data_IF_456012460979
#
_entry.id   IF_456012460979
#
_cell.length_a   1.000
_cell.length_b   1.000
_cell.length_c   1.000
_cell.angle_alpha   90.00
_cell.angle_beta   90.00
_cell.angle_gamma   90.00
#
_symmetry.space_group_name_H-M   'P 1'
#
loop_
_entity.id
_entity.type
_entity.pdbx_description
1 polymer ?
#
# COMPACT_ATOMS: atom_id res chain seq x y z
N UNK A 1 0.91 2.46 2.18
CA UNK A 1 0.26 3.07 3.53
C UNK A 1 2.03 2.89 4.18
N UNK A 2 2.57 2.48 4.28
CA UNK A 2 3.96 1.82 5.29
C UNK A 2 4.93 3.20 4.99
N UNK A 3 4.94 3.65 4.33
CA UNK A 3 5.77 4.66 4.20
C UNK A 3 5.10 6.38 5.29
N UNK A 4 3.78 5.98 5.33
CA UNK A 4 2.95 7.22 5.74
C UNK A 4 2.99 6.89 7.33
N UNK A 5 3.06 5.71 7.95
CA UNK A 5 3.26 5.40 9.58
C UNK A 5 4.86 5.91 9.77
N UNK A 6 5.66 5.49 9.06
CA UNK A 6 6.96 6.52 9.51
C UNK A 6 6.90 8.05 9.04
N UNK A 7 6.24 8.50 8.10
CA UNK A 7 5.88 10.14 7.97
C UNK A 7 5.60 10.63 9.35
N UNK A 8 4.34 10.05 9.59
CA UNK A 8 3.50 10.59 10.98
C UNK A 8 4.53 10.71 12.36
N UNK A 9 4.71 9.47 12.38
CA UNK A 9 6.14 9.43 13.89
C UNK A 9 7.00 10.33 13.26
N UNK A 10 7.20 10.60 12.28
CA UNK A 10 8.46 12.34 12.53
C UNK A 10 7.72 13.32 12.44
N UNK A 11 6.86 13.59 11.75
CA UNK A 11 5.56 14.68 12.01
C UNK A 11 5.44 14.69 13.51
N UNK A 12 4.57 13.91 13.93
CA UNK A 12 4.57 14.05 15.52
C UNK A 12 5.94 14.34 15.97
N UNK A 13 7.10 14.51 16.12
CA UNK A 13 8.71 14.29 16.43
C UNK A 13 8.48 15.61 16.46
N UNK A 14 8.37 16.20 15.06
CA UNK A 14 8.64 17.76 14.84
C UNK A 14 7.84 18.74 15.34
N UNK A 15 6.43 18.33 15.81
CA UNK A 15 6.07 19.26 16.50
C UNK A 15 5.61 19.38 17.68
N UNK A 16 6.26 18.49 18.67
CA UNK A 16 6.86 18.52 19.98
C UNK A 16 7.95 19.28 20.04
N UNK A 17 9.20 18.89 18.83
CA UNK A 17 10.50 19.74 18.82
C UNK A 17 10.46 21.08 18.50
N UNK A 18 8.77 21.72 18.21
CA UNK A 18 8.74 22.62 17.72
C UNK A 18 9.83 23.33 16.31
N UNK A 19 10.14 22.22 15.44
CA UNK A 19 10.30 22.69 14.36
C UNK A 19 11.75 21.24 13.72
N UNK A 20 12.15 21.74 12.50
CA UNK A 20 12.89 20.50 11.92
C UNK A 20 13.59 19.95 12.37
N UNK A 21 14.05 18.30 13.13
CA UNK A 21 14.98 17.89 13.44
C UNK A 21 16.41 17.70 12.58
N UNK A 22 17.51 17.57 13.15
CA UNK A 22 18.71 17.56 12.95
C UNK A 22 19.24 16.21 12.63
N UNK A 23 18.62 15.04 13.72
CA UNK A 23 18.83 13.72 13.34
C UNK A 23 17.19 13.15 13.71
N UNK A 24 16.82 12.30 12.79
CA UNK A 24 16.14 11.40 12.48
C UNK A 24 16.55 9.74 12.92
N UNK A 25 15.91 8.60 13.98
CA UNK A 25 16.08 7.49 13.54
C UNK A 25 14.62 6.79 13.51
N UNK A 26 14.67 6.04 12.81
CA UNK A 26 13.13 5.38 12.88
C UNK A 26 13.77 3.46 12.71
N UNK A 27 12.63 3.26 13.72
CA UNK A 27 13.11 1.83 14.50
C UNK A 27 11.51 1.41 13.69
N UNK A 28 11.51 0.55 12.82
CA UNK A 28 10.26 -0.32 11.74
C UNK A 28 10.49 -1.84 12.15
N UNK A 29 8.89 -2.35 12.11
CA UNK A 29 8.99 -3.59 11.95
C UNK A 29 9.52 -4.53 10.87
N UNK A 30 9.95 -5.84 11.04
CA UNK A 30 10.04 -6.52 9.18
C UNK A 30 8.95 -6.14 8.25
N UNK A 31 8.12 -6.37 8.53
CA UNK A 31 6.62 -5.98 7.52
C UNK A 31 6.89 -4.97 7.49
N UNK A 32 7.07 -3.70 7.70
CA UNK A 32 6.93 -1.88 7.44
C UNK A 32 8.37 -1.72 6.50
N UNK A 33 9.44 -2.42 6.92
CA UNK A 33 10.72 -2.14 6.44
C UNK A 33 10.63 -2.85 4.79
N UNK A 34 10.36 -4.30 4.89
CA UNK A 34 10.06 -4.70 3.79
C UNK A 34 8.75 -3.85 2.52
N UNK A 35 7.61 -3.80 3.07
CA UNK A 35 6.92 -2.74 2.00
C UNK A 35 7.16 -1.79 1.83
N UNK A 36 7.31 -0.98 2.44
CA UNK A 36 7.54 0.58 2.35
C UNK A 36 9.10 0.75 1.59
N UNK A 37 10.31 -0.06 1.82
CA UNK A 37 11.75 0.33 1.47
C UNK A 37 11.25 0.78 -0.15
N UNK A 38 10.57 0.13 -1.24
CA UNK A 38 10.95 0.41 -2.61
C UNK A 38 9.33 1.17 -3.00
N UNK A 39 8.09 1.55 -1.96
CA UNK A 39 7.49 2.54 -2.82
C UNK A 39 7.99 3.34 -2.98
N UNK A 40 7.25 4.44 -3.92
CA UNK A 40 7.37 5.60 -4.33
C UNK A 40 6.88 7.10 -3.60
N UNK A 41 7.19 8.04 -3.39
CA UNK A 41 6.58 8.76 -2.41
C UNK A 41 5.97 9.94 -3.25
N UNK A 42 4.87 10.17 -3.93
CA UNK A 42 4.53 11.17 -5.32
C UNK A 42 4.79 12.34 -4.84
N UNK A 43 4.89 12.50 -5.72
CA UNK A 43 5.42 14.55 -5.88
C UNK A 43 7.29 14.69 -5.81
N UNK A 44 7.93 13.82 -5.86
CA UNK A 44 9.31 13.53 -5.05
C UNK A 44 9.71 12.79 -5.91
N UNK A 45 9.70 11.84 -7.24
CA UNK A 45 10.69 11.00 -7.86
C UNK A 45 11.47 9.88 -7.47
N UNK A 46 11.45 10.00 -5.71
CA UNK A 46 12.52 9.29 -4.48
C UNK A 46 11.04 7.78 -3.86
N UNK A 47 11.82 6.72 -4.04
CA UNK A 47 11.14 5.96 -3.03
C UNK A 47 11.91 5.41 -1.46
N UNK A 48 11.09 5.09 -0.47
CA UNK A 48 11.44 4.77 0.43
C UNK A 48 10.98 4.95 1.79
N UNK A 49 11.27 4.78 3.07
CA UNK A 49 11.12 4.58 3.99
C UNK A 49 12.01 6.58 4.45
N UNK A 50 13.54 6.37 4.04
CA UNK A 50 14.35 7.27 4.54
C UNK A 50 13.28 9.01 3.84
N UNK A 51 12.74 8.58 2.57
CA UNK A 51 12.47 9.77 2.35
C UNK A 51 11.21 10.12 2.56
N UNK A 52 10.81 9.30 2.79
CA UNK A 52 8.93 9.39 3.38
C UNK A 52 8.90 10.44 5.33
N UNK A 53 9.95 9.44 6.07
CA UNK A 53 10.41 10.10 6.89
C UNK A 53 11.29 11.92 6.84
N UNK A 54 12.11 11.82 6.21
CA UNK A 54 12.17 13.33 5.79
C UNK A 54 11.20 13.91 5.88
N UNK A 55 10.59 13.97 4.94
CA UNK A 55 8.98 14.89 4.89
C UNK A 55 8.27 14.81 5.72
N UNK A 56 8.03 14.30 6.37
CA UNK A 56 7.57 14.01 7.56
C UNK A 56 7.68 14.23 8.79
N UNK A 57 9.13 14.96 8.89
CA UNK A 57 10.11 15.67 9.76
C UNK A 57 9.99 17.49 9.51
N UNK A 58 10.04 17.27 7.78
CA UNK A 58 10.02 18.53 7.40
C UNK A 58 8.55 19.31 7.19
N UNK A 59 7.75 18.64 6.30
CA UNK A 59 6.43 19.42 5.97
C UNK A 59 5.11 18.49 7.07
N UNK A 60 5.09 17.33 7.26
CA UNK A 60 4.26 16.36 7.86
C UNK A 60 3.77 16.99 8.67
N UNK A 61 2.17 17.20 8.68
CA UNK A 61 1.18 17.35 10.20
C UNK A 61 0.43 16.28 10.29
N UNK A 62 0.25 15.91 11.39
CA UNK A 62 -0.59 14.45 12.25
C UNK A 62 -1.94 14.76 11.92
N UNK A 63 -2.56 16.24 11.92
CA UNK A 63 -3.84 16.12 11.57
C UNK A 63 -4.72 15.67 10.45
N UNK A 64 -3.32 15.60 9.47
CA UNK A 64 -3.62 14.74 8.41
C UNK A 64 -4.13 13.91 7.89
N UNK A 65 -3.67 12.75 9.11
CA UNK A 65 -3.63 11.17 9.13
C UNK A 65 -3.07 10.91 8.31
N UNK A 66 -3.60 9.82 7.43
CA UNK A 66 -3.17 9.11 5.97
C UNK A 66 -2.66 10.17 5.31
N UNK A 67 -2.76 11.33 4.71
CA UNK A 67 -2.36 12.20 3.69
C UNK A 67 -1.17 12.83 4.74
N UNK A 68 -0.78 12.60 5.10
CA UNK A 68 0.42 13.63 6.17
C UNK A 68 1.62 14.14 5.43
N UNK A 69 1.72 13.55 3.87
CA UNK A 69 2.60 14.32 2.71
C UNK A 69 2.31 14.54 2.41
N UNK A 70 0.79 15.48 2.03
CA UNK A 70 -0.29 16.09 0.64
C UNK A 70 0.97 17.73 0.72
N UNK A 71 1.48 18.18 1.84
CA UNK A 71 1.74 19.32 1.48
C UNK A 71 4.16 19.00 0.79
N UNK A 72 3.47 17.90 0.05
CA UNK A 72 5.21 17.67 -0.25
C UNK A 72 5.76 18.52 -1.18
N UNK A 73 4.66 18.90 -2.02
CA UNK A 73 5.42 20.16 -3.24
C UNK A 73 5.23 21.62 -2.76
N UNK A 74 4.86 21.62 -1.67
CA UNK A 74 4.67 23.53 -1.44
C UNK A 74 6.16 23.39 -0.82
N UNK A 75 6.28 25.34 -0.73
CA UNK A 75 8.01 25.51 -0.19
C UNK A 75 8.71 25.06 -1.21
N UNK A 76 9.47 25.18 -0.36
CA UNK A 76 11.09 24.35 -1.01
C UNK A 76 11.09 22.94 0.00
N UNK A 77 10.42 21.73 0.38
CA UNK A 77 9.85 21.20 1.62
C UNK A 77 11.24 20.07 1.33
N UNK A 78 10.60 19.59 -0.37
CA UNK A 78 11.89 18.22 -0.65
C UNK A 78 12.94 18.54 -0.54
N UNK A 79 13.71 20.10 -1.09
CA UNK A 79 14.86 19.99 -1.29
C UNK A 79 15.58 20.28 0.16
N UNK A 80 14.77 20.47 1.16
CA UNK A 80 14.75 20.29 2.79
C UNK A 80 15.66 19.24 3.32
N UNK A 81 14.15 18.23 2.74
CA UNK A 81 14.46 16.47 3.26
C UNK A 81 15.14 15.78 2.34
N UNK A 82 15.57 16.24 0.85
CA UNK A 82 17.09 16.03 0.72
C UNK A 82 17.89 16.27 1.22
N UNK A 83 18.37 17.77 1.62
CA UNK A 83 19.22 17.95 2.39
C UNK A 83 19.52 17.16 3.59
N UNK A 84 18.22 16.47 4.90
CA UNK A 84 18.91 15.63 5.57
C UNK A 84 19.06 14.46 5.07
N UNK A 85 19.17 13.48 4.12
CA UNK A 85 19.30 13.08 3.35
C UNK A 85 21.17 12.30 2.75
N UNK A 86 21.02 13.96 2.65
CA UNK A 86 22.63 13.96 1.71
C UNK A 86 23.53 14.06 3.22
N UNK A 87 22.93 14.73 4.21
CA UNK A 87 23.67 15.00 5.50
C UNK A 87 23.50 13.08 6.11
N UNK A 88 23.44 12.21 6.11
CA UNK A 88 22.98 11.18 6.47
C UNK A 88 22.07 11.36 7.89
N UNK A 89 21.42 12.11 7.84
CA UNK A 89 20.97 12.49 9.20
C UNK A 89 19.57 11.72 9.77
N UNK A 90 19.20 10.88 8.82
CA UNK A 90 17.87 9.87 8.22
C UNK A 90 18.75 8.50 8.68
N UNK A 91 18.21 7.94 9.38
CA UNK A 91 18.84 6.39 9.38
C UNK A 91 17.09 5.31 9.61
N UNK A 92 17.40 4.40 9.26
CA UNK A 92 16.23 3.77 9.42
C UNK A 92 17.20 2.20 9.99
N UNK A 93 16.29 1.99 11.05
CA UNK A 93 16.65 0.49 11.63
C UNK A 93 15.37 -0.51 11.06
N UNK A 94 15.94 -1.81 10.99
CA UNK A 94 15.01 -3.10 11.55
C UNK A 94 15.21 -3.40 12.80
N UNK A 95 13.68 -3.53 13.10
CA UNK A 95 13.15 -3.74 14.88
C UNK A 95 13.08 -5.39 14.79
N UNK A 96 13.96 -6.30 14.64
CA UNK A 96 13.54 -7.44 14.77
C UNK A 96 12.71 -7.88 16.36
N UNK A 97 12.40 -7.40 17.20
CA UNK A 97 11.81 -7.66 18.38
C UNK A 97 10.28 -7.12 18.25
N UNK A 98 9.82 -6.28 17.46
CA UNK A 98 9.22 -5.40 17.26
C UNK A 98 7.43 -6.28 17.90
N UNK A 99 6.53 -5.62 18.29
CA UNK A 99 5.83 -6.18 19.47
C UNK A 99 4.18 -6.39 18.47
N UNK A 100 4.43 -5.69 16.89
CA UNK A 100 3.64 -5.77 15.88
C UNK A 100 4.03 -5.65 15.25
N UNK A 101 3.23 -6.52 14.01
CA UNK A 101 3.55 -6.31 12.77
C UNK A 101 3.55 -4.88 11.77
N UNK A 102 3.04 -4.46 12.19
CA UNK A 102 2.79 -2.83 11.67
C UNK A 102 3.26 -1.72 13.30
N UNK A 103 4.50 -1.88 13.23
CA UNK A 103 5.40 -0.95 14.16
C UNK A 103 6.30 0.08 13.54
N UNK A 104 6.19 1.19 13.89
CA UNK A 104 6.94 2.39 13.42
C UNK A 104 7.56 3.22 14.84
N UNK A 105 8.38 3.31 14.82
CA UNK A 105 9.15 4.42 16.20
C UNK A 105 10.34 5.12 15.36
N UNK A 106 9.77 6.92 15.99
CA UNK A 106 10.95 7.78 15.28
C UNK A 106 11.18 8.06 16.50
N UNK A 107 12.73 8.26 16.18
CA UNK A 107 13.06 9.16 17.75
C UNK A 107 14.06 10.11 16.70
N UNK A 108 13.33 11.78 16.93
CA UNK A 108 14.07 12.99 16.39
C UNK A 108 15.02 13.81 17.70
N UNK A 109 16.15 14.16 17.03
CA UNK A 109 17.00 15.30 18.21
C UNK A 109 16.87 16.63 17.33
N UNK A 110 16.94 17.46 17.89
CA UNK A 110 17.30 19.09 18.32
C UNK A 110 17.76 19.85 19.17
N UNK A 111 19.26 20.04 18.78
CA UNK A 111 19.69 20.61 20.14
C UNK A 111 19.74 19.33 20.85
N UNK A 112 19.55 20.01 22.15
CA UNK A 112 19.35 19.02 23.27
C UNK A 112 18.22 18.32 23.45
N UNK A 113 16.90 18.62 22.59
CA UNK A 113 15.97 17.79 23.19
C UNK A 113 15.59 16.62 21.85
N UNK A 114 14.99 15.68 22.65
CA UNK A 114 14.81 14.71 21.80
C UNK A 114 13.03 14.13 22.32
N UNK A 115 13.14 13.78 20.86
CA UNK A 115 10.91 12.97 21.40
C UNK A 115 11.42 12.03 20.39
N UNK A 116 10.33 10.66 20.89
CA UNK A 116 10.06 9.49 20.61
C UNK A 116 8.78 9.49 19.89
N UNK A 117 8.23 9.25 19.52
CA UNK A 117 6.94 9.01 18.92
C UNK A 117 6.45 7.20 18.37
N UNK A 118 5.70 6.32 19.02
CA UNK A 118 5.96 5.00 18.54
C UNK A 118 4.20 4.94 18.32
N UNK A 119 3.95 4.49 16.76
CA UNK A 119 3.26 4.14 16.24
C UNK A 119 2.55 2.41 16.33
N UNK A 120 1.86 2.11 16.33
CA UNK A 120 1.48 0.31 16.56
C UNK A 120 -0.12 -0.15 15.64
N UNK A 121 -0.05 -1.05 15.29
CA UNK A 121 -0.87 -2.10 14.78
C UNK A 121 -2.03 -1.17 13.54
N UNK A 122 -2.08 0.08 13.69
CA UNK A 122 -2.77 1.34 12.32
C UNK A 122 -1.74 1.92 11.85
N UNK A 123 -1.61 2.51 10.88
CA UNK A 123 -0.95 2.87 10.50
C UNK A 123 -0.52 5.06 10.79
N UNK A 124 -2.07 5.23 11.80
CA UNK A 124 -1.77 6.79 12.33
C UNK A 124 -2.54 6.53 13.65
N UNK A 125 -1.89 5.10 14.58
CA UNK A 125 -2.81 4.77 16.21
C UNK A 125 -1.13 5.36 16.50
N UNK A 126 -0.99 6.14 17.01
CA UNK A 126 -0.05 6.62 18.10
C UNK A 126 -0.62 6.88 19.63
N UNK A 127 0.51 5.43 19.50
CA UNK A 127 0.24 4.99 21.16
C UNK A 127 1.13 5.60 22.53
N UNK A 128 2.33 6.13 21.82
CA UNK A 128 3.25 6.95 22.80
C UNK A 128 3.67 8.19 22.05
N UNK A 129 3.66 9.29 22.91
CA UNK A 129 5.02 10.53 22.70
C UNK A 129 5.65 10.62 24.04
N UNK A 130 6.86 10.98 24.23
CA UNK A 130 7.97 10.82 25.11
C UNK A 130 8.91 12.20 24.84
N UNK A 131 8.79 13.19 25.31
CA UNK A 131 9.61 14.26 25.18
C UNK A 131 11.05 14.09 26.49
N UNK A 132 12.26 14.42 25.97
CA UNK A 132 13.17 14.09 26.95
C UNK A 132 12.97 12.93 27.98
N UNK A 133 12.70 11.51 27.72
CA UNK A 133 12.43 10.70 28.13
C UNK A 133 11.21 10.81 29.39
N UNK A 134 10.23 11.92 29.77
CA UNK A 134 9.32 12.00 30.02
C UNK A 134 7.72 11.90 29.11
N UNK A 135 6.63 10.72 29.26
CA UNK A 135 5.48 10.82 28.06
C UNK A 135 4.60 11.93 28.57
N UNK A 136 4.46 12.36 27.31
CA UNK A 136 3.38 13.58 26.64
C UNK A 136 2.27 12.95 26.59
N UNK A 137 1.86 12.13 25.66
CA UNK A 137 1.26 11.78 25.51
C UNK A 137 1.15 9.71 25.43
N UNK A 138 0.49 9.32 25.70
CA UNK A 138 0.36 7.68 26.30
C UNK A 138 -1.41 7.47 26.23
N UNK A 139 -1.47 6.02 25.30
CA UNK A 139 -2.65 5.50 24.65
C UNK A 139 -2.08 4.05 25.09
N UNK A 140 -3.35 3.11 25.93
CA UNK A 140 -3.06 1.87 26.03
C UNK A 140 -3.29 1.04 25.27
N UNK A 141 -2.33 0.39 24.68
CA UNK A 141 -2.44 -0.85 23.82
C UNK A 141 -2.10 -1.97 24.19
N UNK A 142 -3.79 -2.46 24.08
CA UNK A 142 -3.50 -3.74 24.05
C UNK A 142 -3.23 -4.98 22.94
N UNK A 143 -2.36 -5.41 22.65
CA UNK A 143 -2.28 -6.53 21.60
C UNK A 143 -3.91 -6.99 21.06
N UNK A 144 -4.78 -6.54 19.98
CA UNK A 144 -6.06 -7.18 19.77
C UNK A 144 -5.82 -8.34 19.64
N UNK A 145 -6.57 -9.70 20.39
CA UNK A 145 -6.49 -10.97 19.92
C UNK A 145 -7.47 -10.58 18.87
N UNK A 146 -6.93 -11.14 17.78
CA UNK A 146 -7.60 -11.07 16.31
C UNK A 146 -9.24 -11.40 16.79
N UNK A 147 -9.51 -9.93 16.63
CA UNK A 147 -11.24 -10.05 16.65
C UNK A 147 -11.62 -11.23 15.50
N UNK A 148 -12.91 -11.71 15.96
CA UNK A 148 -13.47 -12.57 15.16
C UNK A 148 -14.36 -11.88 14.13
N UNK A 149 -13.77 -11.71 13.31
CA UNK A 149 -14.59 -10.95 12.34
C UNK A 149 -15.94 -12.23 11.65
N UNK A 150 -16.79 -11.52 11.12
CA UNK A 150 -17.33 -12.30 10.40
C UNK A 150 -17.10 -12.98 9.34
N UNK A 151 -15.50 -12.58 8.68
CA UNK A 151 -15.16 -13.24 7.72
C UNK A 151 -14.26 -14.66 8.19
N UNK A 152 -14.41 -14.80 9.52
CA UNK A 152 -13.64 -16.20 10.16
C UNK A 152 -14.98 -16.83 9.68
N UNK A 153 -16.28 -16.58 9.51
CA UNK A 153 -16.95 -17.82 9.11
C UNK A 153 -17.33 -17.86 7.64
N UNK A 154 -16.33 -17.14 6.80
CA UNK A 154 -16.09 -17.34 5.41
C UNK A 154 -15.43 -18.67 5.35
N UNK A 155 -15.95 -19.81 4.16
CA UNK A 155 -15.30 -20.88 3.28
C UNK A 155 -15.20 -20.81 1.86
N UNK A 156 -14.56 -21.37 1.38
CA UNK A 156 -14.59 -21.50 -0.24
C UNK A 156 -15.71 -21.99 -0.49
N UNK A 157 -16.34 -23.45 0.65
CA UNK A 157 -17.28 -23.72 -0.05
C UNK A 157 -18.43 -22.34 -0.04
N UNK A 158 -19.10 -21.88 1.00
CA UNK A 158 -20.06 -20.89 1.49
C UNK A 158 -19.73 -20.01 0.14
N UNK A 159 -18.16 -19.39 -0.10
CA UNK A 159 -18.06 -18.49 -1.13
C UNK A 159 -18.89 -18.87 -2.68
N UNK A 160 -18.47 -19.94 -2.91
CA UNK A 160 -19.31 -20.81 -4.14
C UNK A 160 -20.58 -20.66 -4.06
N UNK A 161 -21.28 -21.30 -3.19
CA UNK A 161 -22.42 -21.54 -2.86
C UNK A 161 -23.52 -19.91 -3.14
N UNK A 162 -22.81 -19.02 -2.28
CA UNK A 162 -23.14 -17.66 -2.15
C UNK A 162 -23.25 -16.82 -3.92
N UNK A 163 -21.79 -16.92 -4.05
CA UNK A 163 -21.93 -16.55 -5.61
C UNK A 163 -22.94 -17.23 -6.63
N UNK A 164 -23.75 -18.66 -6.28
CA UNK A 164 -24.29 -19.03 -7.55
C UNK A 164 -25.88 -18.95 -7.38
N UNK A 165 -26.25 -18.41 -6.16
CA UNK A 165 -27.21 -17.67 -4.85
C UNK A 165 -27.70 -17.14 -5.44
N UNK A 166 -26.53 -15.67 -5.04
CA UNK A 166 -26.91 -13.79 -4.83
C UNK A 166 -27.45 -13.76 -6.38
N UNK A 167 -28.45 -12.94 -6.20
CA UNK A 167 -28.84 -12.26 -7.40
C UNK A 167 -28.20 -11.41 -8.03
N UNK A 168 -27.72 -11.02 -9.07
CA UNK A 168 -26.47 -10.56 -10.11
C UNK A 168 -26.86 -8.91 -9.45
N UNK A 169 -27.83 -8.48 -10.05
CA UNK A 169 -27.92 -7.05 -9.10
C UNK A 169 -27.44 -6.74 -7.99
N UNK A 170 -27.34 -8.04 -7.25
CA UNK A 170 -26.64 -7.05 -5.36
C UNK A 170 -25.09 -6.96 -5.37
N UNK A 171 -24.48 -7.90 -6.70
CA UNK A 171 -22.86 -7.79 -6.65
C UNK A 171 -22.74 -7.07 -7.79
N UNK A 172 -23.34 -6.36 -8.57
CA UNK A 172 -22.81 -5.76 -10.41
C UNK A 172 -22.17 -4.43 -9.75
N UNK A 173 -21.88 -4.17 -8.66
CA UNK A 173 -21.08 -3.12 -8.37
C UNK A 173 -19.59 -3.68 -8.32
N UNK A 174 -19.23 -4.43 -8.31
CA UNK A 174 -18.42 -5.03 -8.83
C UNK A 174 -17.35 -4.59 -9.61
N UNK A 175 -18.40 -4.31 -10.93
CA UNK A 175 -17.59 -3.98 -12.06
C UNK A 175 -17.24 -2.53 -12.28
N UNK A 176 -17.49 -1.70 -11.19
CA UNK A 176 -16.94 -0.22 -10.90
C UNK A 176 -15.60 -0.25 -10.89
N UNK A 177 -14.80 -1.27 -9.72
CA UNK A 177 -13.84 -1.79 -9.71
C UNK A 177 -12.39 -2.53 -10.84
N UNK A 178 -13.74 -3.25 -11.64
CA UNK A 178 -12.59 -3.34 -12.87
C UNK A 178 -12.57 -2.47 -13.90
N UNK A 179 -13.67 -1.71 -14.15
CA UNK A 179 -13.31 -0.17 -14.86
C UNK A 179 -12.55 0.52 -14.36
N UNK A 180 -12.54 0.45 -13.13
CA UNK A 180 -11.08 1.67 -12.34
C UNK A 180 -10.08 1.06 -12.41
N UNK A 181 -9.60 -0.24 -12.65
CA UNK A 181 -8.53 -0.95 -12.68
C UNK A 181 -8.43 -1.30 -14.10
N UNK A 182 -8.87 -1.30 -15.51
CA UNK A 182 -8.83 -1.02 -16.58
C UNK A 182 -8.30 0.46 -17.03
N UNK A 183 -8.40 1.84 -16.04
CA UNK A 183 -8.40 2.67 -16.88
C UNK A 183 -7.12 3.17 -16.03
N UNK A 184 -6.60 2.46 -15.15
CA UNK A 184 -4.46 2.72 -14.51
C UNK A 184 -4.19 1.56 -15.33
N UNK A 185 -4.41 0.64 -15.82
CA UNK A 185 -3.78 -0.44 -16.71
C UNK A 185 -3.87 0.42 -18.27
N UNK A 186 -4.83 1.01 -18.97
CA UNK A 186 -4.39 1.30 -19.75
C UNK A 186 -3.72 2.40 -19.87
N UNK A 187 -3.66 3.73 -18.96
CA UNK A 187 -2.58 4.61 -18.74
C UNK A 187 -1.02 4.00 -18.49
N UNK A 188 -1.05 2.84 -17.89
CA UNK A 188 0.03 2.51 -17.87
C UNK A 188 0.79 1.66 -19.04
N UNK A 189 0.10 1.53 -20.42
CA UNK A 189 0.74 1.03 -21.28
C UNK A 189 0.56 2.15 -22.29
N UNK A 190 0.18 3.53 -21.87
CA UNK A 190 0.43 4.60 -22.73
C UNK A 190 1.60 5.37 -22.01
N UNK A 191 2.14 5.48 -20.98
CA UNK A 191 2.69 6.29 -20.85
C UNK A 191 4.04 5.59 -19.87
N UNK A 192 5.30 6.45 -19.33
CA UNK A 192 6.16 5.68 -19.09
C UNK A 192 6.18 5.66 -17.37
N UNK A 193 6.40 4.63 -17.46
CA UNK A 193 5.68 4.12 -15.45
C UNK A 193 6.53 3.37 -15.05
N UNK A 194 7.43 3.43 -14.32
CA UNK A 194 8.19 2.07 -12.74
C UNK A 194 8.96 2.07 -13.81
N UNK A 195 9.15 0.16 -14.27
CA UNK A 195 9.89 -0.41 -14.89
C UNK A 195 9.14 -1.03 -15.97
N UNK A 196 8.33 -0.40 -16.50
CA UNK A 196 7.21 -1.05 -17.98
C UNK A 196 6.95 -1.77 -18.49
N UNK A 197 7.08 -3.19 -17.38
CA UNK A 197 7.12 -4.36 -17.60
C UNK A 197 6.02 -4.40 -18.51
N UNK A 198 4.48 -4.59 -18.54
CA UNK A 198 3.60 -4.57 -19.13
C UNK A 198 3.78 -3.80 -20.29
N UNK A 199 4.10 -2.37 -20.85
CA UNK A 199 4.44 -1.96 -22.01
C UNK A 199 5.42 -2.77 -22.67
N UNK A 200 6.51 -3.26 -22.10
CA UNK A 200 7.63 -4.50 -22.87
C UNK A 200 7.08 -5.67 -22.98
N UNK A 201 5.94 -6.27 -22.18
CA UNK A 201 5.44 -7.34 -22.86
C UNK A 201 4.66 -7.06 -24.25
N UNK A 202 3.60 -5.74 -24.16
CA UNK A 202 2.74 -5.75 -25.14
C UNK A 202 3.64 -5.25 -26.28
N UNK A 203 4.83 -4.98 -26.41
CA UNK A 203 6.06 -4.24 -27.46
C UNK A 203 6.47 -5.67 -28.04
N UNK A 204 6.63 -6.05 -27.11
CA UNK A 204 7.35 -8.12 -27.61
C UNK A 204 6.31 -8.92 -28.38
N UNK A 205 5.02 -8.78 -28.32
CA UNK A 205 3.98 -9.08 -28.71
C UNK A 205 3.89 -8.55 -29.97
N UNK A 206 3.78 -7.49 -30.03
CA UNK A 206 3.36 -6.77 -31.56
C UNK A 206 4.26 -7.04 -32.21
N UNK A 207 5.88 -7.09 -31.77
CA UNK A 207 7.10 -7.84 -32.52
C UNK A 207 7.29 -9.35 -32.95
N UNK A 208 5.83 -9.55 -32.35
CA UNK A 208 6.37 -11.11 -32.49
C UNK A 208 7.10 -12.30 -31.94
N UNK A 209 7.63 -11.67 -31.01
CA UNK A 209 8.31 -12.07 -30.18
C UNK A 209 7.26 -13.06 -28.88
N UNK A 210 7.07 -12.87 -28.69
CA UNK A 210 5.91 -13.14 -27.34
C UNK A 210 4.43 -13.73 -28.16
N UNK A 211 3.97 -14.80 -27.50
CA UNK A 211 2.42 -15.59 -28.65
C UNK A 211 1.54 -13.80 -27.64
N UNK A 212 0.71 -13.62 -28.86
CA UNK A 212 -0.74 -13.18 -28.04
C UNK A 212 -1.31 -13.93 -27.50
N UNK A 213 -1.41 -14.61 -25.96
CA UNK A 213 -2.34 -15.45 -25.33
C UNK A 213 -2.95 -14.96 -23.64
N UNK A 214 -4.04 -15.33 -23.85
CA UNK A 214 -4.87 -15.21 -22.64
C UNK A 214 -3.58 -14.55 -21.15
N UNK A 215 -2.68 -15.71 -20.62
CA UNK A 215 -1.27 -15.45 -19.87
C UNK A 215 -0.68 -13.93 -20.08
N UNK A 216 0.00 -13.92 -21.48
CA UNK A 216 0.67 -12.74 -21.66
C UNK A 216 -0.69 -11.34 -21.59
N UNK A 217 -1.66 -11.59 -22.11
CA UNK A 217 -2.44 -10.41 -22.29
C UNK A 217 -2.85 -10.42 -20.23
N UNK A 218 -3.24 -10.93 -19.47
CA UNK A 218 -3.41 -10.81 -17.97
C UNK A 218 -2.29 -10.37 -17.68
N UNK A 219 -0.73 -11.03 -17.97
CA UNK A 219 0.15 -9.75 -17.49
C UNK A 219 0.19 -8.43 -17.68
N UNK A 220 0.33 -8.76 -18.86
CA UNK A 220 0.33 -7.32 -19.22
C UNK A 220 -0.84 -6.17 -18.54
N UNK A 221 -1.87 -6.48 -18.31
CA UNK A 221 -2.76 -5.34 -18.16
C UNK A 221 -2.25 -5.63 -16.41
N UNK A 222 -2.03 -6.47 -15.98
CA UNK A 222 -2.13 -5.94 -14.27
C UNK A 222 -0.63 -5.53 -14.23
N UNK A 223 0.17 -5.82 -14.70
CA UNK A 223 1.85 -5.11 -14.54
C UNK A 223 2.07 -3.60 -14.79
N UNK A 224 0.98 -3.93 -16.14
CA UNK A 224 1.11 -2.15 -16.45
C UNK A 224 -0.04 -1.15 -15.46
N UNK A 225 -0.41 -2.04 -14.83
CA UNK A 225 -1.76 -0.68 -13.72
C UNK A 225 -0.60 -0.88 -12.34
N UNK A 226 0.03 -1.84 -12.07
CA UNK A 226 1.03 -1.92 -11.04
C UNK A 226 2.41 -0.91 -11.17
N UNK A 227 2.93 -0.80 -12.77
CA UNK A 227 4.05 -0.12 -12.93
C UNK A 227 3.05 1.41 -12.74
N UNK A 228 1.91 1.59 -13.48
CA UNK A 228 1.58 3.03 -13.49
C UNK A 228 1.42 3.56 -11.42
N UNK A 229 0.53 2.24 -11.10
CA UNK A 229 0.54 2.84 -9.25
C UNK A 229 1.34 3.22 -8.57
N UNK A 230 2.54 2.17 -8.98
CA UNK A 230 3.93 2.16 -8.05
C UNK A 230 4.59 3.38 -8.13
N UNK A 231 4.76 4.00 -9.13
CA UNK A 231 5.49 5.21 -9.84
C UNK A 231 4.26 6.68 -9.73
N UNK A 232 3.05 6.53 -8.71
CA UNK A 232 2.56 7.40 -8.46
C UNK A 232 1.63 7.90 -9.40
N UNK A 233 1.06 7.13 -10.04
CA UNK A 233 -0.16 7.91 -11.25
C UNK A 233 -1.24 8.40 -10.18
N UNK A 234 -1.87 9.37 -11.00
CA UNK A 234 -2.91 9.71 -9.90
C UNK A 234 -4.70 8.84 -10.10
N UNK A 235 -4.26 8.19 -11.25
CA UNK A 235 -5.47 7.57 -11.71
C UNK A 235 -5.71 6.14 -10.23
N UNK A 236 -6.96 6.61 -9.97
CA UNK A 236 -7.84 5.34 -8.25
C UNK A 236 -7.30 3.85 -8.63
N UNK A 237 -7.56 3.35 -8.16
CA UNK A 237 -7.72 1.64 -7.80
C UNK A 237 -8.32 1.42 -7.34
N UNK A 238 -8.97 0.45 -7.89
CA UNK A 238 -10.28 -0.26 -6.64
C UNK A 238 -9.28 -1.21 -6.03
N UNK A 239 -9.77 -1.37 -4.45
CA UNK A 239 -8.05 -1.97 -3.82
C UNK A 239 -8.92 -3.44 -3.27
N UNK A 240 -8.62 -4.56 -2.54
CA UNK A 240 -8.92 -5.57 -2.09
C UNK A 240 -8.15 -5.60 -0.88
N UNK A 241 -8.94 -5.57 0.40
CA UNK A 241 -8.25 -5.85 1.57
C UNK A 241 -7.52 -4.59 2.10
N UNK A 242 -7.79 -3.80 1.38
CA UNK A 242 -6.47 -2.17 1.67
C UNK A 242 -5.63 -1.99 0.98
N UNK A 243 -5.66 -3.09 -0.16
CA UNK A 243 -3.92 -3.05 -1.33
C UNK A 243 -4.36 -2.70 -2.73
N UNK A 244 -4.33 -2.20 -3.45
CA UNK A 244 -3.83 -1.20 -4.48
C UNK A 244 -3.50 -2.57 -5.70
N UNK A 245 -2.43 -3.26 -5.41
CA UNK A 245 -1.73 -4.15 -5.99
C UNK A 245 -2.53 -5.37 -6.02
N UNK A 246 -3.39 -5.66 -4.79
CA UNK A 246 -4.33 -6.77 -4.89
C UNK A 246 -5.42 -6.75 -5.39
N UNK A 247 -6.11 -5.56 -5.31
CA UNK A 247 -6.90 -5.08 -6.44
C UNK A 247 -6.70 -5.03 -7.56
N UNK A 248 -5.57 -4.55 -7.93
CA UNK A 248 -5.67 -5.06 -9.37
C UNK A 248 -5.02 -6.32 -10.11
N UNK A 249 -4.91 -7.49 -9.46
CA UNK A 249 -4.83 -8.76 -9.47
C UNK A 249 -5.74 -9.54 -9.42
N UNK A 250 -6.88 -9.38 -8.41
CA UNK A 250 -8.38 -9.75 -8.27
C UNK A 250 -8.75 -9.42 -9.52
N UNK A 251 -8.94 -8.39 -10.15
CA UNK A 251 -9.92 -7.64 -10.74
C UNK A 251 -9.29 -8.34 -12.66
N UNK A 252 -8.01 -7.37 -12.61
CA UNK A 252 -7.33 -7.50 -14.22
C UNK A 252 -7.64 -8.82 -14.81
N UNK A 253 -7.07 -10.16 -14.44
CA UNK A 253 -6.77 -11.57 -14.86
C UNK A 253 -8.15 -12.03 -15.06
N UNK A 254 -8.96 -11.44 -14.25
CA UNK A 254 -10.55 -12.03 -14.72
C UNK A 254 -11.18 -11.61 -15.60
N UNK A 255 -10.92 -9.99 -15.49
CA UNK A 255 -11.68 -9.19 -16.67
C UNK A 255 -11.30 -9.89 -17.98
N UNK A 256 -9.46 -10.32 -18.67
CA UNK A 256 -9.04 -10.62 -19.58
C UNK A 256 -9.50 -11.82 -20.02
N UNK A 257 -9.63 -13.14 -19.02
CA UNK A 257 -10.44 -14.15 -19.23
C UNK A 257 -11.84 -13.96 -19.76
N UNK A 258 -12.54 -13.31 -19.55
CA UNK A 258 -13.94 -13.00 -19.76
C UNK A 258 -14.12 -12.39 -21.23
N UNK A 259 -13.00 -10.94 -21.66
CA UNK A 259 -13.04 -11.08 -22.32
C UNK A 259 -12.35 -11.78 -24.26
N UNK A 260 -11.95 -12.78 -23.46
CA UNK A 260 -11.09 -13.64 -24.58
C UNK A 260 -11.72 -15.11 -24.54
N UNK A 261 -12.42 -15.20 -23.81
CA UNK A 261 -13.26 -16.42 -23.78
C UNK A 261 -14.80 -16.33 -24.06
N UNK A 262 -15.37 -15.07 -24.30
CA UNK A 262 -16.21 -14.29 -24.92
C UNK A 262 -17.71 -14.47 -23.69
N UNK A 263 -16.73 -14.23 -22.48
CA UNK A 263 -17.72 -15.15 -21.17
C UNK A 263 -19.41 -13.52 -21.10
N UNK A 264 -20.38 -13.71 -20.91
CA UNK A 264 -21.67 -13.34 -20.46
C UNK A 264 -20.91 -12.55 -19.29
N UNK A 265 -21.56 -10.80 -19.39
CA UNK A 265 -21.65 -9.84 -18.31
C UNK A 265 -22.03 -10.38 -17.07
N UNK A 266 -23.25 -11.10 -16.83
CA UNK A 266 -23.47 -12.15 -15.56
C UNK A 266 -22.44 -13.26 -14.51
N UNK A 267 -21.49 -14.09 -15.80
CA UNK A 267 -20.32 -14.48 -15.89
C UNK A 267 -19.45 -13.60 -15.33
N UNK A 268 -19.03 -12.82 -15.99
CA UNK A 268 -17.90 -11.75 -15.28
C UNK A 268 -18.11 -11.04 -14.20
N UNK A 269 -19.37 -10.60 -13.97
CA UNK A 269 -19.85 -10.25 -12.12
C UNK A 269 -19.42 -11.30 -11.20
N UNK A 270 -19.94 -12.44 -11.35
CA UNK A 270 -19.59 -13.93 -10.66
C UNK A 270 -18.00 -14.01 -10.44
N UNK A 271 -17.43 -14.41 -11.35
CA UNK A 271 -16.28 -14.09 -11.58
C UNK A 271 -15.77 -13.66 -10.92
N UNK A 272 -15.59 -11.96 -10.86
CA UNK A 272 -15.41 -10.67 -10.18
C UNK A 272 -15.55 -11.26 -8.89
N UNK A 273 -17.20 -11.23 -8.18
CA UNK A 273 -17.35 -11.17 -6.93
C UNK A 273 -16.11 -12.32 -5.96
N UNK A 274 -16.47 -13.27 -6.95
CA UNK A 274 -15.76 -14.52 -6.69
C UNK A 274 -14.12 -14.73 -6.27
N UNK A 275 -13.93 -13.85 -6.79
CA UNK A 275 -11.57 -13.26 -6.75
C UNK A 275 -11.88 -12.82 -6.02
N UNK A 276 -12.86 -11.87 -5.60
CA UNK A 276 -12.82 -10.45 -4.50
C UNK A 276 -12.80 -11.41 -3.43
N UNK A 277 -13.85 -12.31 -3.26
CA UNK A 277 -14.09 -12.88 -1.54
C UNK A 277 -13.08 -14.05 -1.73
N UNK A 278 -12.52 -14.86 -2.05
CA UNK A 278 -11.37 -15.66 -2.03
C UNK A 278 -10.10 -14.96 -1.40
N UNK A 279 -10.00 -13.92 -2.38
CA UNK A 279 -8.68 -13.14 -1.87
C UNK A 279 -8.95 -12.55 -0.23
N UNK A 280 -9.66 -12.05 0.04
CA UNK A 280 -10.58 -11.44 1.21
C UNK A 280 -10.66 -12.65 2.33
N UNK A 281 -10.73 -13.72 1.80
CA UNK A 281 -10.90 -14.65 2.78
C UNK A 281 -9.44 -15.13 3.44
N UNK A 282 -8.52 -15.45 2.15
CA UNK A 282 -7.08 -16.05 2.27
C UNK A 282 -6.47 -15.15 3.13
N UNK A 283 -6.93 -13.35 2.94
CA UNK A 283 -6.29 -12.31 3.73
C UNK A 283 -6.51 -12.23 5.32
N UNK A 284 -7.71 -12.79 5.32
CA UNK A 284 -7.81 -13.07 7.15
C UNK A 284 -7.12 -14.03 7.63
N UNK A 285 -6.40 -14.81 6.74
CA UNK A 285 -5.45 -15.87 7.87
C UNK A 285 -4.28 -15.08 7.86
N UNK A 286 -3.81 -14.48 6.78
CA UNK A 286 -2.70 -13.49 6.80
C UNK A 286 -2.28 -12.32 7.59
N UNK A 287 -3.26 -12.30 8.04
CA UNK A 287 -3.59 -10.46 8.90
C UNK A 287 -3.59 -9.40 8.38
N UNK A 288 -3.36 -8.37 9.64
CA UNK A 288 -3.42 -6.53 8.85
C UNK A 288 -1.85 -6.05 7.76
N UNK A 289 -1.00 -6.66 8.01
CA UNK A 289 0.37 -6.66 7.11
C UNK A 289 1.06 -7.80 7.38
N UNK A 290 1.41 -8.30 6.07
CA UNK A 290 2.30 -9.69 5.51
C UNK A 290 3.33 -8.94 5.16
N UNK A 291 4.02 -9.92 5.87
CA UNK A 291 5.66 -9.62 4.95
C UNK A 291 5.77 -10.24 3.52
N UNK A 292 4.67 -11.01 3.53
CA UNK A 292 4.32 -11.94 1.99
C UNK A 292 3.34 -10.95 0.84
N UNK A 293 4.05 -11.47 -0.41
CA UNK A 293 3.58 -10.53 -1.17
C UNK A 293 2.00 -10.76 -1.43
N UNK A 294 1.54 -9.81 -1.60
CA UNK A 294 0.04 -9.66 -2.10
C UNK A 294 -0.55 -10.66 -2.79
N UNK A 295 0.51 -10.60 -4.21
CA UNK A 295 -0.39 -11.29 -5.56
C UNK A 295 -0.29 -12.92 -4.81
N UNK A 296 0.40 -13.48 -4.09
CA UNK A 296 -0.06 -14.60 -3.59
C UNK A 296 -1.45 -15.26 -3.39
N UNK A 297 -2.03 -13.83 -2.73
CA UNK A 297 -3.48 -13.74 -2.02
C UNK A 297 -4.76 -13.09 -3.06
N UNK A 298 -4.05 -12.58 -4.11
CA UNK A 298 -4.67 -12.30 -5.06
C UNK A 298 -4.99 -13.15 -6.15
N UNK A 299 -4.06 -13.50 -6.99
CA UNK A 299 -3.51 -14.55 -8.17
C UNK A 299 -4.13 -15.04 -6.93
N UNK A 300 -4.31 -16.26 -6.19
CA UNK A 300 -4.89 -17.46 -5.94
C UNK A 300 -6.66 -17.04 -5.53
N UNK A 301 -6.67 -15.76 -5.80
CA UNK A 301 -8.67 -15.74 -5.99
C UNK A 301 -8.99 -15.31 -7.43
N UNK A 302 -7.76 -14.84 -8.24
CA UNK A 302 -8.12 -14.49 -9.66
C UNK A 302 -7.83 -16.26 -10.29
N UNK A 303 -7.05 -16.98 -10.09
CA UNK A 303 -6.69 -18.25 -10.64
C UNK A 303 -8.47 -19.32 -10.76
#
# INVERSE_FOLDING_TARGET
TEPVACALACARCKEELGGVPEHIEVFVSGNIYKNGMGVGIPGTGMTGLPIAAALGAVCGKTEYGLEVLKEVSACNNLAVAKSLLDKQAVVIHLKEDAPDKLYAEAICKKGDDTVKTVIVHGHTNIILVEKNGKAVYRKDFTPVAAEKSDRAELSIARIWEFIHRIDVAEIEFVLEGAEMNKAISAEGLKSEYGLQIGKTLKENIDKGLLENDFLNNALICATAASDARMDGCEKPVMTNSGSGNQGITVYLPVVVAAEQFGCSREQLIRALALSNLVAAHIHYYMGHLSALCGILIAGTGAA
#
